data_IF_068886021699
#
_entry.id   IF_068886021699
#
_cell.length_a   1.000
_cell.length_b   1.000
_cell.length_c   1.000
_cell.angle_alpha   90.00
_cell.angle_beta   90.00
_cell.angle_gamma   90.00
#
_symmetry.space_group_name_H-M   'P 1'
#
loop_
_entity.id
_entity.type
_entity.pdbx_description
1 polymer ?
#
# COMPACT_ATOMS: atom_id res chain seq x y z
N UNK A 1 -11.88 0.06 7.00
CA UNK A 1 -10.60 -0.91 7.70
C UNK A 1 -9.59 -0.15 6.94
N UNK A 2 -8.54 0.13 8.18
CA UNK A 2 -7.51 0.78 7.39
C UNK A 2 -6.84 -0.05 6.70
N UNK A 3 -6.17 0.59 5.84
CA UNK A 3 -4.95 -0.01 4.52
C UNK A 3 -3.68 0.70 4.68
N UNK A 4 -3.64 0.34 6.07
CA UNK A 4 -1.55 0.77 6.22
C UNK A 4 -0.74 -0.32 6.18
N UNK A 5 0.19 -0.32 6.24
CA UNK A 5 1.46 -0.78 6.03
C UNK A 5 1.80 -1.14 7.12
N UNK A 6 1.94 -1.92 8.11
CA UNK A 6 2.81 -2.10 9.23
C UNK A 6 4.13 -2.46 10.12
N UNK A 7 4.99 -2.48 8.62
CA UNK A 7 6.19 -1.86 8.36
C UNK A 7 6.57 -0.65 8.47
N UNK A 8 6.16 0.33 7.35
CA UNK A 8 6.42 1.39 6.93
C UNK A 8 5.45 2.92 6.87
N UNK A 9 4.22 2.30 7.86
CA UNK A 9 3.29 3.26 8.04
C UNK A 9 2.69 3.66 6.88
N UNK A 10 3.02 3.16 5.65
CA UNK A 10 1.98 4.06 4.55
C UNK A 10 0.88 3.33 4.49
N UNK A 11 -0.48 4.77 4.07
CA UNK A 11 -1.50 4.42 4.25
C UNK A 11 -1.58 5.16 2.62
N UNK A 12 -3.15 5.14 2.52
CA UNK A 12 -4.21 5.81 0.99
C UNK A 12 -3.58 7.15 1.00
N UNK A 13 -3.46 7.37 -0.15
CA UNK A 13 -3.18 8.60 -0.94
C UNK A 13 -4.35 9.29 -1.49
N UNK A 14 -4.46 10.63 -1.48
CA UNK A 14 -5.65 11.92 -2.13
C UNK A 14 -5.60 11.83 -2.86
N UNK A 15 -5.78 12.11 -4.31
CA UNK A 15 -5.88 12.42 -5.26
C UNK A 15 -7.21 12.84 -6.25
N UNK A 16 -7.02 13.35 -7.51
CA UNK A 16 -8.47 13.74 -8.37
C UNK A 16 -8.37 13.15 -9.54
N UNK A 17 -9.54 12.30 -9.87
CA UNK A 17 -9.86 11.51 -11.66
C UNK A 17 -10.15 13.18 -12.31
N UNK A 18 -9.39 13.37 -13.27
CA UNK A 18 -10.52 14.21 -14.71
C UNK A 18 -10.87 13.33 -15.52
N UNK A 19 -11.88 13.79 -15.69
CA UNK A 19 -12.75 13.13 -16.75
C UNK A 19 -12.66 13.76 -18.59
N UNK A 20 -12.53 13.26 -19.50
CA UNK A 20 -12.45 13.95 -20.74
C UNK A 20 -13.11 15.45 -20.81
N UNK A 21 -14.06 15.83 -19.91
CA UNK A 21 -14.34 16.82 -19.72
C UNK A 21 -14.17 17.64 -18.65
N UNK A 22 -12.75 17.80 -18.30
CA UNK A 22 -12.08 18.27 -16.82
C UNK A 22 -12.83 18.17 -15.79
N UNK A 23 -13.99 17.48 -15.75
CA UNK A 23 -14.53 17.35 -14.30
C UNK A 23 -13.85 16.54 -13.37
N UNK A 24 -13.64 16.78 -12.07
CA UNK A 24 -12.79 17.05 -10.80
C UNK A 24 -13.70 16.16 -9.92
N UNK A 25 -13.16 15.04 -10.14
CA UNK A 25 -13.51 13.75 -9.00
C UNK A 25 -12.70 13.66 -7.75
N UNK A 26 -12.82 13.32 -6.20
CA UNK A 26 -11.94 13.08 -5.27
C UNK A 26 -12.12 11.35 -6.11
N UNK A 27 -10.89 10.88 -5.64
CA UNK A 27 -10.25 9.52 -5.34
C UNK A 27 -9.43 9.07 -4.08
N UNK A 28 -9.17 7.84 -4.13
CA UNK A 28 -8.48 7.18 -3.22
C UNK A 28 -7.88 6.56 -3.75
N UNK A 29 -5.97 6.49 -3.88
CA UNK A 29 -5.04 5.25 -3.82
C UNK A 29 -5.00 4.29 -2.81
N UNK A 30 -5.08 3.54 -2.67
CA UNK A 30 -4.91 2.07 -1.95
C UNK A 30 -3.77 1.72 -2.30
N UNK A 31 -2.81 1.73 -0.88
CA UNK A 31 -1.74 0.96 -1.40
C UNK A 31 -1.82 -0.64 -1.39
N UNK A 32 -0.65 -1.28 -2.32
CA UNK A 32 -1.46 -2.70 -2.17
C UNK A 32 -0.56 -3.74 -1.29
N UNK A 33 -1.37 -4.29 -0.34
CA UNK A 33 -1.20 -4.62 1.13
C UNK A 33 -1.48 -5.69 1.00
N UNK A 34 -0.45 -6.94 1.41
CA UNK A 34 -0.21 -7.96 1.12
C UNK A 34 -0.41 -8.82 2.41
N UNK A 35 -1.13 -9.92 3.24
CA UNK A 35 -0.88 -10.39 4.51
C UNK A 35 -0.26 -11.54 4.82
N UNK A 36 1.12 -11.36 5.11
CA UNK A 36 1.99 -12.54 5.39
C UNK A 36 2.40 -12.37 6.75
N UNK A 37 3.26 -13.69 6.43
CA UNK A 37 3.75 -14.23 7.93
C UNK A 37 5.02 -13.72 8.20
N UNK A 38 4.98 -12.59 9.23
CA UNK A 38 6.99 -12.39 9.16
C UNK A 38 7.38 -12.52 10.41
N UNK A 39 8.51 -12.93 10.98
CA UNK A 39 9.27 -13.09 11.98
C UNK A 39 7.99 -14.35 13.27
N UNK A 40 7.35 -15.33 12.23
CA UNK A 40 6.11 -15.50 13.24
C UNK A 40 5.03 -14.53 13.15
N UNK A 41 4.80 -13.79 13.14
CA UNK A 41 3.31 -12.92 13.55
C UNK A 41 2.86 -12.69 12.07
N UNK A 42 1.26 -12.82 11.87
CA UNK A 42 0.80 -12.11 10.64
C UNK A 42 0.76 -10.60 10.39
N UNK A 43 1.30 -9.95 9.57
CA UNK A 43 1.07 -8.45 9.47
C UNK A 43 0.46 -8.13 7.86
N UNK A 44 0.28 -6.76 7.81
CA UNK A 44 -0.46 -6.35 6.61
C UNK A 44 1.17 -5.50 6.39
N UNK A 45 1.52 -6.28 5.09
CA UNK A 45 2.86 -5.84 4.37
C UNK A 45 2.88 -5.46 3.04
N UNK A 46 3.09 -3.85 2.66
CA UNK A 46 3.21 -3.63 1.27
C UNK A 46 4.07 -4.36 0.27
N UNK A 47 3.90 -4.33 -0.78
CA UNK A 47 4.64 -4.74 -1.95
C UNK A 47 6.07 -4.24 -2.04
N UNK A 48 6.16 -3.24 -1.97
CA UNK A 48 7.90 -2.46 -1.65
C UNK A 48 8.36 -3.06 -0.66
N UNK A 49 7.95 -3.20 0.90
CA UNK A 49 8.57 -3.60 2.22
C UNK A 49 9.08 -5.24 1.47
N UNK A 50 7.79 -5.97 0.88
CA UNK A 50 8.47 -7.41 0.83
C UNK A 50 9.38 -7.54 -0.24
N UNK A 51 9.12 -6.65 -1.22
CA UNK A 51 10.36 -6.09 -2.47
C UNK A 51 11.64 -6.42 -1.96
N UNK A 52 12.07 -5.81 -0.76
CA UNK A 52 12.98 -5.24 0.16
C UNK A 52 13.48 -6.77 0.73
N UNK A 53 12.53 -6.68 1.49
CA UNK A 53 13.21 -8.16 2.35
C UNK A 53 13.70 -9.58 1.60
N UNK A 54 13.30 -9.44 0.36
CA UNK A 54 12.85 -10.79 -0.60
C UNK A 54 14.98 -10.11 -1.04
N UNK A 55 15.37 -9.12 -1.53
CA UNK A 55 16.77 -8.37 -1.80
C UNK A 55 17.68 -8.89 -0.92
N UNK A 56 17.03 -8.42 0.71
CA UNK A 56 18.30 -9.37 1.82
C UNK A 56 18.19 -10.39 1.75
N UNK A 57 17.76 -10.93 1.65
CA UNK A 57 17.38 -12.65 1.72
C UNK A 57 18.29 -13.53 0.60
N UNK A 58 18.79 -12.49 -0.24
CA UNK A 58 19.58 -13.10 -1.63
C UNK A 58 20.91 -12.64 -1.21
#
# INVERSE_FOLDING_TARGET
MAKVCDKCGRGKTFSRSRSKSNIITKRTHEINLQVKKVNGKRMKICTKCLKTLAKAAK
#
